data_IF_734333318390
#
_entry.id   IF_734333318390
#
_cell.length_a   1.000
_cell.length_b   1.000
_cell.length_c   1.000
_cell.angle_alpha   90.00
_cell.angle_beta   90.00
_cell.angle_gamma   90.00
#
_symmetry.space_group_name_H-M   'P 1'
#
loop_
_entity.id
_entity.type
_entity.pdbx_description
1 polymer ?
#
# COMPACT_ATOMS: atom_id res chain seq x y z
N UNK A 1 33.47 13.21 8.03
CA UNK A 1 31.46 13.02 8.39
C UNK A 1 31.53 13.38 7.50
N UNK A 2 30.90 12.40 6.48
CA UNK A 2 30.21 12.75 4.80
C UNK A 2 28.68 13.08 5.27
N UNK A 3 28.50 14.41 4.95
CA UNK A 3 27.22 14.73 4.77
C UNK A 3 26.82 14.06 3.44
N UNK A 4 24.88 14.02 3.80
CA UNK A 4 24.20 13.61 2.50
C UNK A 4 23.36 14.58 2.22
N UNK A 5 23.43 15.26 1.06
CA UNK A 5 22.32 15.61 0.42
C UNK A 5 20.85 15.13 0.41
N UNK A 6 20.12 15.93 0.19
CA UNK A 6 18.59 15.02 0.59
C UNK A 6 18.74 14.60 -1.63
N UNK A 7 19.19 15.24 -2.44
CA UNK A 7 19.52 14.50 -3.91
C UNK A 7 20.46 13.40 -3.98
N UNK A 8 21.33 12.95 -2.84
CA UNK A 8 22.25 11.98 -2.90
C UNK A 8 21.18 11.06 -2.41
N UNK A 9 20.22 11.02 -1.23
CA UNK A 9 19.54 10.25 -0.52
C UNK A 9 18.76 9.59 -1.69
N UNK A 10 18.10 10.08 -2.10
CA UNK A 10 17.21 9.49 -3.34
C UNK A 10 17.94 8.75 -4.01
N UNK A 11 19.24 8.40 -4.16
CA UNK A 11 20.10 7.51 -4.81
C UNK A 11 20.64 6.09 -4.19
N UNK A 12 20.64 6.66 -2.95
CA UNK A 12 21.08 5.43 -1.64
C UNK A 12 20.01 4.66 -1.00
N UNK A 13 18.48 5.15 -1.53
CA UNK A 13 17.52 4.58 -1.29
C UNK A 13 16.80 4.22 -2.36
N UNK A 14 17.04 4.38 -3.51
CA UNK A 14 16.91 4.08 -4.55
C UNK A 14 15.38 4.37 -4.90
N UNK A 15 14.93 5.67 -4.69
CA UNK A 15 13.57 6.29 -4.65
C UNK A 15 13.07 7.63 -5.42
N UNK A 16 12.34 8.21 -5.84
CA UNK A 16 12.06 9.44 -6.49
C UNK A 16 12.32 10.51 -5.28
N UNK A 17 12.67 12.03 -5.72
CA UNK A 17 12.20 12.84 -5.11
C UNK A 17 11.59 13.55 -3.85
N UNK A 18 10.17 13.08 -5.04
CA UNK A 18 8.71 13.46 -4.37
C UNK A 18 8.64 12.34 -3.27
N UNK A 19 8.79 10.91 -3.58
CA UNK A 19 8.91 9.83 -2.28
C UNK A 19 9.57 10.34 -1.21
N UNK A 20 10.60 10.75 -1.26
CA UNK A 20 11.89 11.10 0.05
C UNK A 20 11.21 12.35 0.72
N UNK A 21 10.52 13.40 0.26
CA UNK A 21 9.76 14.31 0.47
C UNK A 21 8.73 14.33 1.20
N UNK A 22 7.79 13.02 0.62
CA UNK A 22 6.85 12.65 1.92
C UNK A 22 7.39 11.90 2.80
N UNK A 23 8.18 10.99 2.50
CA UNK A 23 8.89 10.28 4.34
C UNK A 23 9.40 11.76 5.29
N UNK A 24 10.02 12.44 4.10
CA UNK A 24 10.86 13.19 5.69
C UNK A 24 9.34 14.05 5.96
N UNK A 25 8.40 14.69 5.30
CA UNK A 25 7.11 15.29 5.98
C UNK A 25 6.51 14.39 7.12
N UNK A 26 6.01 12.98 6.92
CA UNK A 26 5.91 11.96 7.53
C UNK A 26 6.56 11.94 8.68
N UNK A 27 7.83 11.94 8.49
CA UNK A 27 8.97 11.93 10.17
C UNK A 27 8.34 13.38 10.67
N UNK A 28 7.68 14.23 10.45
CA UNK A 28 7.54 15.68 10.81
C UNK A 28 9.06 16.14 10.64
N UNK A 29 10.21 15.61 9.50
CA UNK A 29 11.93 16.74 9.69
C UNK A 29 11.48 17.40 8.90
N UNK A 30 10.84 17.97 7.73
CA UNK A 30 10.56 19.08 7.03
C UNK A 30 8.81 19.33 7.10
N UNK A 31 8.32 20.18 6.73
CA UNK A 31 7.10 21.07 6.59
C UNK A 31 6.58 20.51 5.34
N UNK A 32 5.49 20.90 5.25
CA UNK A 32 4.67 21.30 3.97
C UNK A 32 5.27 22.54 3.21
N UNK A 33 5.98 23.16 3.11
CA UNK A 33 7.17 23.95 2.35
C UNK A 33 8.17 23.79 2.35
N UNK A 34 8.48 22.32 2.79
CA UNK A 34 9.70 21.87 2.65
C UNK A 34 10.85 22.15 3.27
N UNK A 35 10.47 23.46 4.19
CA UNK A 35 11.37 23.73 5.18
C UNK A 35 11.94 22.90 6.68
N UNK A 36 13.49 22.69 7.22
CA UNK A 36 13.42 21.83 8.11
C UNK A 36 12.66 22.00 9.56
N UNK A 37 12.42 21.06 9.97
CA UNK A 37 11.38 21.77 11.25
C UNK A 37 12.39 21.38 12.81
N UNK A 38 12.11 21.76 13.96
CA UNK A 38 13.02 21.53 14.83
C UNK A 38 13.34 19.93 15.26
N UNK A 39 12.63 19.10 15.03
CA UNK A 39 12.43 17.53 14.83
C UNK A 39 13.44 17.10 13.92
N UNK A 40 13.40 17.59 13.05
CA UNK A 40 14.35 17.45 11.74
C UNK A 40 15.81 17.74 11.75
N UNK A 41 16.11 18.76 12.76
CA UNK A 41 17.46 19.80 13.54
C UNK A 41 17.99 18.49 14.47
N UNK A 42 16.96 18.36 14.89
CA UNK A 42 17.46 17.36 16.27
C UNK A 42 18.30 15.87 15.31
N UNK A 43 17.20 15.28 14.77
CA UNK A 43 17.69 13.99 14.01
C UNK A 43 18.95 14.30 13.03
N UNK A 44 19.38 15.52 12.58
CA UNK A 44 20.59 15.62 12.37
C UNK A 44 20.58 16.37 10.92
N UNK A 45 19.67 16.82 10.51
CA UNK A 45 19.27 18.22 9.40
C UNK A 45 19.60 19.40 9.63
N UNK A 46 20.31 19.86 8.56
CA UNK A 46 21.16 21.06 8.41
C UNK A 46 21.22 22.09 7.21
N UNK A 47 20.51 23.40 7.41
CA UNK A 47 20.74 23.78 5.81
C UNK A 47 22.06 23.91 5.77
N UNK A 48 22.65 23.95 4.46
CA UNK A 48 23.70 24.22 3.82
C UNK A 48 23.36 25.34 2.90
N UNK A 49 24.41 26.13 2.58
CA UNK A 49 24.57 27.33 1.70
C UNK A 49 25.46 26.76 0.07
N UNK A 50 25.10 27.02 -1.14
CA UNK A 50 26.53 27.08 -2.02
C UNK A 50 25.62 27.93 -3.16
N UNK A 51 27.05 28.86 -3.12
CA UNK A 51 26.38 30.05 -4.68
C UNK A 51 24.71 30.37 -4.20
N UNK A 52 24.61 30.91 -2.82
CA UNK A 52 23.79 32.10 -2.24
C UNK A 52 22.12 30.46 -2.61
N UNK A 53 22.32 29.51 -2.66
CA UNK A 53 21.17 28.62 -2.78
C UNK A 53 21.01 27.71 -1.74
N UNK A 54 20.30 27.48 -0.91
CA UNK A 54 20.08 26.59 0.60
C UNK A 54 19.46 25.38 0.39
N UNK A 55 20.09 24.70 0.71
CA UNK A 55 19.57 23.73 0.77
C UNK A 55 19.59 22.11 1.49
N UNK A 56 19.04 21.44 2.34
CA UNK A 56 18.72 20.73 3.42
C UNK A 56 19.61 19.54 3.12
N UNK A 57 20.61 19.16 4.13
CA UNK A 57 21.37 18.30 4.34
C UNK A 57 21.33 17.68 5.27
N UNK A 58 22.17 16.06 5.76
CA UNK A 58 22.02 15.05 6.72
C UNK A 58 23.63 15.30 6.98
N UNK A 59 23.97 14.94 8.20
CA UNK A 59 25.51 14.66 9.01
C UNK A 59 25.62 13.22 8.93
N UNK A 60 24.59 12.29 9.18
CA UNK A 60 24.84 11.29 8.97
C UNK A 60 24.13 10.18 8.34
N UNK A 61 24.56 9.57 7.15
CA UNK A 61 23.66 9.05 6.48
C UNK A 61 23.10 8.04 6.56
N UNK A 62 24.09 6.63 7.59
CA UNK A 62 23.44 5.67 8.20
C UNK A 62 22.70 5.68 8.70
N UNK A 63 22.43 6.92 9.91
CA UNK A 63 21.18 7.35 10.67
C UNK A 63 20.37 7.83 10.12
N UNK A 64 20.46 8.41 8.80
CA UNK A 64 19.36 9.24 8.18
C UNK A 64 18.91 8.11 7.58
N UNK A 65 19.11 7.11 6.64
CA UNK A 65 18.64 5.80 6.15
C UNK A 65 18.09 4.82 7.04
N UNK A 66 18.50 4.76 8.13
CA UNK A 66 17.87 3.64 8.83
C UNK A 66 16.42 4.74 9.52
N UNK A 67 16.72 5.83 9.96
CA UNK A 67 15.43 6.39 10.47
C UNK A 67 14.29 6.46 9.48
N UNK A 68 14.84 7.24 7.73
CA UNK A 68 13.71 6.50 6.42
C UNK A 68 12.88 5.44 6.63
N UNK A 69 14.11 4.40 7.00
CA UNK A 69 13.48 2.49 6.77
C UNK A 69 13.28 2.32 8.15
N UNK A 70 13.04 2.99 8.89
CA UNK A 70 12.38 2.71 10.15
C UNK A 70 10.72 2.41 9.88
N UNK A 71 10.56 1.37 9.47
CA UNK A 71 8.29 1.15 9.94
C UNK A 71 8.21 1.76 11.05
N UNK A 72 7.25 3.13 10.70
CA UNK A 72 6.68 3.46 12.09
C UNK A 72 5.23 2.84 12.43
N UNK A 73 5.83 1.18 13.12
CA UNK A 73 4.73 0.92 13.73
C UNK A 73 3.73 1.91 14.13
N UNK A 74 2.42 1.64 14.24
CA UNK A 74 1.30 2.72 14.78
C UNK A 74 1.51 2.35 16.48
N UNK A 75 2.08 1.28 16.58
CA UNK A 75 2.33 0.73 18.39
C UNK A 75 3.80 1.57 18.85
N UNK A 76 4.53 2.08 17.99
CA UNK A 76 5.41 3.02 18.45
C UNK A 76 5.13 4.29 19.30
N UNK A 77 3.75 5.00 18.24
CA UNK A 77 3.27 5.83 19.06
C UNK A 77 2.69 6.14 20.30
N UNK A 78 2.00 4.41 20.56
CA UNK A 78 1.14 4.01 21.64
C UNK A 78 1.78 4.18 22.69
N UNK A 79 2.97 2.94 22.93
CA UNK A 79 4.33 2.91 23.67
C UNK A 79 5.14 3.86 24.17
N UNK A 80 4.94 5.24 23.90
CA UNK A 80 6.11 5.73 24.08
C UNK A 80 4.78 7.46 24.99
N UNK A 81 3.92 6.77 24.88
CA UNK A 81 3.25 7.69 25.89
C UNK A 81 2.80 7.35 27.24
N UNK A 82 3.76 6.28 27.66
CA UNK A 82 3.88 5.87 28.99
C UNK A 82 5.53 5.86 28.84
N UNK A 83 6.31 6.87 29.35
CA UNK A 83 7.81 6.38 30.21
C UNK A 83 8.05 7.74 30.52
N UNK A 84 7.48 7.81 32.01
CA UNK A 84 7.92 8.07 33.43
C UNK A 84 8.33 7.49 33.63
N UNK A 85 9.65 6.95 34.08
CA UNK A 85 10.32 6.23 35.15
C UNK A 85 11.00 4.89 34.65
N UNK A 86 12.07 5.10 34.95
CA UNK A 86 13.05 3.83 34.94
C UNK A 86 12.56 1.99 35.84
N UNK A 87 12.91 1.04 35.22
CA UNK A 87 14.08 0.88 35.78
C UNK A 87 14.69 -0.59 35.30
N UNK A 88 16.05 -0.68 35.29
CA UNK A 88 16.66 -2.20 34.94
C UNK A 88 16.01 -3.52 34.92
N UNK A 89 16.76 -4.08 34.05
CA UNK A 89 16.71 -5.77 33.30
C UNK A 89 15.96 -6.78 34.16
N UNK A 90 16.14 -8.11 33.58
CA UNK A 90 15.94 -9.28 33.11
C UNK A 90 14.44 -9.73 32.55
N UNK A 91 14.60 -10.06 31.37
CA UNK A 91 15.00 -11.97 30.97
C UNK A 91 14.69 -12.34 29.84
N UNK A 92 15.47 -12.24 29.12
CA UNK A 92 16.07 -13.34 27.94
C UNK A 92 15.06 -14.91 28.92
N UNK A 93 14.47 -15.13 27.87
CA UNK A 93 14.10 -16.59 27.98
C UNK A 93 12.05 -16.39 27.87
N UNK A 94 11.84 -16.46 26.04
CA UNK A 94 10.93 -15.98 25.47
C UNK A 94 10.65 -16.04 24.08
N UNK A 95 12.04 -16.06 23.70
CA UNK A 95 12.58 -16.06 22.06
C UNK A 95 12.33 -16.86 21.10
N UNK A 96 11.74 -18.08 21.18
CA UNK A 96 11.61 -19.80 20.27
C UNK A 96 10.82 -20.33 20.28
N UNK A 97 9.39 -19.65 20.56
CA UNK A 97 8.20 -20.37 20.91
C UNK A 97 6.58 -19.51 19.86
N UNK A 98 7.09 -18.33 19.80
CA UNK A 98 6.10 -16.98 19.45
C UNK A 98 6.99 -16.85 17.82
N UNK A 99 7.72 -17.28 17.36
CA UNK A 99 7.89 -17.04 15.76
C UNK A 99 7.20 -17.23 14.79
N UNK A 100 5.90 -18.18 15.52
CA UNK A 100 4.71 -19.05 13.64
C UNK A 100 3.72 -18.09 14.15
N UNK A 101 2.96 -17.49 14.68
CA UNK A 101 1.93 -16.78 14.24
C UNK A 101 1.67 -14.84 14.62
N UNK A 102 2.17 -14.58 14.11
CA UNK A 102 1.91 -12.97 13.75
C UNK A 102 1.92 -12.73 12.02
N UNK A 103 0.81 -13.17 11.65
CA UNK A 103 1.16 -13.14 9.90
C UNK A 103 0.50 -11.76 9.62
N UNK A 104 1.35 -11.09 9.39
CA UNK A 104 1.63 -9.68 8.28
C UNK A 104 0.07 -9.85 7.75
N UNK A 105 -0.67 -8.58 8.49
CA UNK A 105 -1.62 -8.34 7.91
C UNK A 105 -0.95 -7.03 7.12
N UNK A 106 -0.20 -7.07 6.32
CA UNK A 106 0.45 -5.44 5.23
C UNK A 106 -0.24 -5.69 4.14
N UNK A 107 -1.00 -4.43 4.38
CA UNK A 107 -2.29 -4.61 2.68
C UNK A 107 -0.84 -4.89 2.01
N UNK A 108 -0.76 -5.96 0.59
CA UNK A 108 0.13 -5.53 -0.14
C UNK A 108 0.66 -4.44 -1.42
N UNK A 109 -0.76 -3.92 -0.94
CA UNK A 109 -0.84 -2.49 -2.31
C UNK A 109 -0.18 -1.54 -2.17
N UNK A 110 0.88 -1.24 -1.02
CA UNK A 110 1.36 -0.29 -0.83
C UNK A 110 2.85 -0.28 -1.68
N UNK A 111 3.22 -1.23 -1.77
CA UNK A 111 3.91 -1.34 -3.09
C UNK A 111 3.83 -1.73 -4.26
N UNK A 112 2.45 -0.98 -4.87
CA UNK A 112 1.98 -0.80 -5.72
C UNK A 112 1.95 0.35 -6.22
N UNK A 113 2.13 0.64 -7.51
CA UNK A 113 1.69 1.42 -8.21
C UNK A 113 0.79 2.72 -8.10
N UNK A 114 1.34 3.74 -7.85
CA UNK A 114 -0.01 4.83 -7.72
C UNK A 114 -0.86 4.80 -7.98
N UNK A 115 -2.56 4.78 -7.97
CA UNK A 115 -3.86 4.90 -9.15
C UNK A 115 -3.26 6.03 -10.38
N UNK A 116 -3.43 5.72 -11.47
CA UNK A 116 -2.89 6.44 -12.41
C UNK A 116 -3.93 6.86 -13.45
N UNK A 117 -4.78 5.85 -13.70
CA UNK A 117 -5.99 6.14 -14.49
C UNK A 117 -7.12 6.18 -13.92
N UNK A 118 -7.36 7.38 -14.16
CA UNK A 118 -8.77 7.89 -13.90
C UNK A 118 -10.40 7.04 -15.05
N UNK A 119 -11.28 6.19 -14.05
CA UNK A 119 -12.41 6.09 -15.15
C UNK A 119 -13.59 6.88 -14.96
N UNK A 120 -14.47 6.32 -16.06
CA UNK A 120 -15.58 7.33 -16.20
C UNK A 120 -16.52 7.48 -15.07
N UNK A 121 -16.54 6.63 -14.54
CA UNK A 121 -17.41 7.19 -13.17
C UNK A 121 -16.28 7.98 -12.00
N UNK A 122 -15.24 7.62 -12.31
CA UNK A 122 -14.43 8.45 -11.85
C UNK A 122 -13.55 8.42 -10.49
N UNK A 123 -13.33 6.94 -10.59
CA UNK A 123 -12.47 5.70 -9.72
C UNK A 123 -11.17 6.59 -10.00
N UNK A 124 -10.19 6.15 -9.34
CA UNK A 124 -8.50 5.85 -9.99
C UNK A 124 -8.23 4.61 -9.66
N UNK A 125 -8.06 3.94 -10.65
CA UNK A 125 -7.39 2.81 -10.59
C UNK A 125 -5.86 2.75 -10.89
N UNK A 126 -5.45 1.23 -10.63
CA UNK A 126 -3.88 1.00 -11.01
C UNK A 126 -3.45 0.19 -12.38
N UNK A 127 -3.91 -0.32 -13.06
CA UNK A 127 -4.04 -0.63 -14.10
C UNK A 127 -4.99 -0.49 -15.49
N UNK A 128 -4.45 -0.93 -16.61
CA UNK A 128 -5.59 -0.58 -17.52
C UNK A 128 -6.36 -1.77 -17.64
N UNK A 129 -6.50 -3.23 -17.68
CA UNK A 129 -7.06 -3.92 -17.15
C UNK A 129 -8.19 -3.67 -15.71
N UNK A 130 -7.95 -3.01 -14.80
CA UNK A 130 -9.14 -2.55 -13.70
C UNK A 130 -9.78 -1.52 -14.46
N UNK A 131 -9.05 -0.40 -15.60
CA UNK A 131 -9.81 0.39 -15.64
C UNK A 131 -10.68 -0.13 -17.24
N UNK A 132 -10.23 -0.93 -17.65
CA UNK A 132 -11.54 -1.63 -18.87
C UNK A 132 -12.85 -2.60 -17.87
N UNK A 133 -12.61 -3.12 -16.70
CA UNK A 133 -13.56 -3.96 -16.01
C UNK A 133 -14.24 -2.65 -15.28
N UNK A 134 -13.64 -1.72 -14.89
CA UNK A 134 -14.32 -0.28 -14.17
C UNK A 134 -15.63 0.00 -15.06
N UNK A 135 -15.18 0.68 -16.34
CA UNK A 135 -15.71 1.52 -17.22
C UNK A 135 -16.92 0.36 -17.76
N UNK A 136 -16.33 -0.65 -17.99
CA UNK A 136 -17.52 -2.08 -18.38
C UNK A 136 -18.53 -2.06 -17.44
N UNK A 137 -18.21 -1.98 -16.30
CA UNK A 137 -19.52 -2.16 -14.98
C UNK A 137 -20.20 -0.89 -14.74
N UNK A 138 -19.36 0.27 -15.24
CA UNK A 138 -20.38 1.66 -15.90
C UNK A 138 -20.91 1.44 -16.68
N UNK A 139 -20.17 1.35 -17.78
CA UNK A 139 -21.52 1.64 -19.02
C UNK A 139 -22.60 0.75 -19.09
N UNK A 140 -22.52 -0.78 -18.32
CA UNK A 140 -23.21 -1.74 -18.22
C UNK A 140 -24.73 -1.22 -16.98
N UNK A 141 -24.68 -0.06 -16.33
CA UNK A 141 -25.16 0.29 -15.26
C UNK A 141 -25.33 -0.20 -13.75
N UNK A 142 -24.11 -1.13 -13.76
CA UNK A 142 -23.93 -2.36 -12.56
C UNK A 142 -23.03 -1.24 -11.48
N UNK A 143 -23.80 -0.53 -10.27
CA UNK A 143 -23.47 -0.37 -9.30
C UNK A 143 -22.01 -1.31 -8.65
N UNK A 144 -21.03 -0.53 -8.68
CA UNK A 144 -19.94 -1.57 -7.76
C UNK A 144 -18.93 -0.13 -7.21
N UNK A 145 -18.57 -0.78 -6.52
CA UNK A 145 -17.13 -0.25 -5.50
C UNK A 145 -15.47 -0.53 -5.81
N UNK A 146 -14.83 0.28 -6.55
CA UNK A 146 -13.66 -0.27 -6.35
C UNK A 146 -12.44 -0.61 -4.73
N UNK A 147 -11.69 -1.30 -4.81
CA UNK A 147 -10.87 -1.38 -3.78
C UNK A 147 -11.85 -1.63 -2.53
N UNK A 148 -12.79 -2.15 -2.51
CA UNK A 148 -13.78 -2.77 -1.28
C UNK A 148 -12.98 -3.42 -0.21
N UNK A 149 -12.93 -3.09 1.14
CA UNK A 149 -12.51 -4.26 2.21
C UNK A 149 -13.24 -5.18 2.32
N UNK A 150 -12.78 -6.00 2.76
CA UNK A 150 -14.04 -7.56 2.78
C UNK A 150 -13.71 -7.45 4.23
N UNK A 151 -15.09 -7.90 4.97
CA UNK A 151 -16.03 -8.07 6.08
C UNK A 151 -14.78 -8.94 7.12
N UNK A 152 -14.12 -9.23 7.13
CA UNK A 152 -12.44 -10.21 7.51
C UNK A 152 -11.63 -9.18 8.64
N UNK A 153 -11.15 -10.01 9.61
CA UNK A 153 -9.91 -9.48 10.34
C UNK A 153 -8.52 -9.74 9.35
N UNK A 154 -8.60 -10.22 8.20
CA UNK A 154 -7.24 -10.14 7.39
C UNK A 154 -7.46 -8.74 6.61
N UNK A 155 -7.93 -8.16 6.62
CA UNK A 155 -7.91 -6.36 6.17
C UNK A 155 -7.22 -6.60 4.67
N UNK A 156 -8.15 -7.73 4.02
CA UNK A 156 -8.03 -7.90 2.01
C UNK A 156 -8.73 -6.44 1.65
N UNK A 157 -8.74 -6.36 0.80
CA UNK A 157 -9.57 -5.54 -0.20
C UNK A 157 -9.36 -6.18 -1.60
N UNK A 158 -10.39 -6.41 -2.24
CA UNK A 158 -10.79 -7.03 -3.53
C UNK A 158 -10.57 -6.10 -4.35
N UNK A 159 -10.46 -6.06 -5.63
CA UNK A 159 -10.54 -5.28 -7.12
C UNK A 159 -11.89 -4.38 -7.33
N UNK A 160 -12.84 -4.88 -7.52
CA UNK A 160 -14.43 -4.87 -7.17
C UNK A 160 -14.89 -5.44 -6.62
N UNK A 161 -16.63 -4.43 -5.87
CA UNK A 161 -17.53 -5.43 -5.20
C UNK A 161 -18.67 -4.66 -5.70
N UNK A 162 -19.88 -5.69 -6.46
CA UNK A 162 -20.89 -5.91 -6.63
C UNK A 162 -21.78 -6.21 -5.57
N UNK A 163 -22.86 -4.80 -5.10
CA UNK A 163 -23.79 -4.96 -4.04
C UNK A 163 -24.77 -5.76 -4.40
N UNK A 164 -24.97 -5.53 -5.18
CA UNK A 164 -26.33 -5.97 -6.52
C UNK A 164 -26.25 -8.06 -5.65
N UNK A 165 -25.52 -8.20 -6.48
CA UNK A 165 -24.99 -9.83 -5.68
C UNK A 165 -24.59 -9.73 -5.10
N UNK A 166 -24.19 -9.19 -4.28
CA UNK A 166 -22.93 -9.37 -2.84
C UNK A 166 -21.88 -10.07 -3.36
N UNK A 167 -21.24 -10.04 -4.42
CA UNK A 167 -20.23 -10.90 -5.60
C UNK A 167 -18.59 -9.90 -5.33
N UNK A 168 -17.83 -10.65 -5.48
CA UNK A 168 -16.52 -9.79 -5.18
C UNK A 168 -15.79 -10.02 -7.12
N UNK A 169 -15.19 -8.99 -7.19
CA UNK A 169 -14.45 -9.29 -8.54
C UNK A 169 -13.14 -9.09 -8.63
N UNK A 170 -12.02 -10.01 -8.30
CA UNK A 170 -10.57 -9.97 -8.80
C UNK A 170 -9.91 -9.97 -9.70
N UNK A 171 -8.58 -9.66 -10.63
CA UNK A 171 -8.35 -9.32 -11.52
C UNK A 171 -6.30 -10.29 -11.27
N UNK A 172 -6.80 -11.16 -12.46
CA UNK A 172 -5.01 -11.85 -12.02
C UNK A 172 -4.00 -11.71 -12.95
N UNK A 173 -4.04 -10.95 -13.36
CA UNK A 173 -2.78 -10.00 -14.39
C UNK A 173 -1.24 -10.22 -14.17
N UNK A 174 -0.68 -10.57 -13.35
CA UNK A 174 0.31 -11.38 -12.98
C UNK A 174 0.79 -13.10 -12.79
N UNK A 175 0.46 -13.97 -13.95
CA UNK A 175 0.38 -14.91 -13.22
C UNK A 175 1.94 -15.58 -13.26
N UNK A 176 2.97 -14.99 -14.04
CA UNK A 176 4.43 -15.75 -14.05
C UNK A 176 5.20 -15.74 -12.49
N UNK A 177 4.38 -14.81 -11.68
CA UNK A 177 5.64 -14.78 -10.32
C UNK A 177 5.25 -15.80 -9.43
N UNK A 178 5.86 -16.37 -8.57
CA UNK A 178 5.57 -17.41 -7.38
C UNK A 178 4.87 -16.72 -6.02
N UNK A 179 5.44 -15.21 -6.15
CA UNK A 179 5.08 -14.37 -5.18
C UNK A 179 3.42 -13.84 -5.63
N UNK A 180 3.13 -13.79 -6.68
CA UNK A 180 1.38 -13.43 -7.32
C UNK A 180 0.93 -14.87 -7.16
N UNK A 181 1.06 -15.83 -7.38
CA UNK A 181 0.57 -16.98 -7.17
C UNK A 181 0.57 -17.16 -6.15
N UNK A 182 1.24 -17.10 -4.87
CA UNK A 182 1.14 -17.53 -3.48
C UNK A 182 -0.42 -16.27 -3.11
N UNK A 183 -0.01 -15.13 -3.08
CA UNK A 183 -1.28 -14.30 -2.54
C UNK A 183 -2.23 -14.59 -3.46
N UNK A 184 -2.62 -14.76 -4.88
CA UNK A 184 -3.96 -15.47 -5.34
C UNK A 184 -4.38 -16.76 -4.95
N UNK A 185 -3.63 -17.89 -3.95
CA UNK A 185 -4.20 -18.73 -3.30
C UNK A 185 -4.83 -18.16 -2.10
N UNK A 186 -3.68 -17.85 -1.77
CA UNK A 186 -4.12 -16.85 -0.15
C UNK A 186 -5.51 -15.93 -0.11
N UNK A 187 -5.96 -15.13 -1.29
CA UNK A 187 -6.75 -14.89 -1.29
C UNK A 187 -8.38 -15.78 -1.88
N UNK A 188 -7.87 -16.50 -2.39
CA UNK A 188 -8.78 -17.59 -2.57
C UNK A 188 -9.27 -17.97 -1.46
N UNK A 189 -8.36 -18.89 -0.64
CA UNK A 189 -8.55 -19.17 0.51
C UNK A 189 -9.46 -18.37 1.55
N UNK A 190 -9.34 -17.53 1.59
CA UNK A 190 -9.93 -16.61 2.41
C UNK A 190 -11.42 -16.32 1.91
N UNK A 191 -11.16 -16.12 0.66
CA UNK A 191 -13.24 -15.94 -0.31
C UNK A 191 -13.71 -17.41 0.25
N UNK A 192 -13.24 -18.00 0.24
CA UNK A 192 -13.49 -20.07 0.83
C UNK A 192 -14.31 -19.69 2.34
N UNK A 193 -13.13 -19.47 2.61
CA UNK A 193 -13.23 -19.93 4.27
C UNK A 193 -13.90 -19.04 4.47
N UNK A 194 -14.54 -17.80 4.07
CA UNK A 194 -16.22 -17.02 4.62
C UNK A 194 -17.07 -17.05 3.76
N UNK A 195 -16.66 -18.45 2.87
CA UNK A 195 -17.83 -18.21 1.91
C UNK A 195 -18.76 -16.73 0.85
N UNK A 196 -17.29 -16.29 0.62
CA UNK A 196 -17.79 -14.94 -0.27
C UNK A 196 -18.22 -15.21 -1.41
N UNK A 197 -18.89 -14.31 -2.64
CA UNK A 197 -19.27 -14.89 -3.70
C UNK A 197 -17.62 -14.42 -4.34
N UNK A 198 -17.42 -14.84 -5.57
CA UNK A 198 -16.08 -14.58 -6.13
C UNK A 198 -16.16 -14.73 -7.62
N UNK A 199 -15.86 -13.76 -8.53
CA UNK A 199 -15.32 -13.96 -9.79
C UNK A 199 -13.91 -13.34 -10.21
N UNK A 200 -13.33 -14.56 -10.67
CA UNK A 200 -12.00 -14.02 -11.05
C UNK A 200 -11.90 -14.03 -12.83
N UNK A 201 -10.83 -12.99 -12.71
CA UNK A 201 -10.95 -12.14 -14.24
C UNK A 201 -9.70 -12.55 -14.63
N UNK A 202 -9.02 -12.98 -15.50
CA UNK A 202 -7.69 -12.54 -16.32
C UNK A 202 -7.69 -11.86 -17.54
N UNK A 203 -6.52 -12.15 -17.72
CA UNK A 203 -6.21 -11.36 -19.55
C UNK A 203 -6.76 -11.39 -20.54
N UNK A 204 -7.08 -12.88 -20.56
CA UNK A 204 -7.97 -14.09 -21.84
C UNK A 204 -9.30 -13.12 -21.47
N UNK A 205 -9.84 -13.09 -20.17
CA UNK A 205 -11.21 -12.48 -19.88
C UNK A 205 -11.35 -11.11 -20.14
N UNK A 206 -10.48 -10.27 -20.04
CA UNK A 206 -10.55 -9.16 -20.02
C UNK A 206 -10.60 -9.01 -21.75
N UNK A 207 -9.76 -9.27 -22.16
CA UNK A 207 -9.87 -8.76 -23.92
C UNK A 207 -11.35 -9.12 -24.40
N UNK A 208 -12.23 -10.03 -23.48
CA UNK A 208 -13.31 -10.40 -24.34
C UNK A 208 -14.66 -10.77 -22.92
N UNK A 209 -14.90 -9.11 -22.68
CA UNK A 209 -15.51 -9.39 -21.09
C UNK A 209 -16.98 -8.80 -21.39
N UNK A 210 -17.65 -8.32 -22.72
CA UNK A 210 -18.91 -8.47 -23.58
C UNK A 210 -19.40 -9.57 -23.41
N UNK A 211 -18.53 -10.87 -23.68
CA UNK A 211 -19.36 -12.13 -24.07
C UNK A 211 -19.01 -12.89 -22.70
N UNK A 212 -17.94 -12.32 -21.69
CA UNK A 212 -17.83 -13.57 -20.70
C UNK A 212 -18.64 -13.05 -19.53
N UNK A 213 -18.71 -11.51 -19.53
CA UNK A 213 -18.97 -11.27 -17.85
C UNK A 213 -20.32 -11.10 -17.30
N UNK A 214 -21.19 -10.93 -18.79
CA UNK A 214 -23.16 -10.99 -18.45
C UNK A 214 -23.53 -12.31 -18.17
N UNK A 215 -22.33 -13.54 -18.93
CA UNK A 215 -23.23 -15.16 -18.72
C UNK A 215 -21.99 -15.79 -17.14
N UNK A 216 -21.24 -14.68 -16.80
CA UNK A 216 -20.67 -14.82 -15.49
C UNK A 216 -21.42 -14.38 -14.19
N UNK A 217 -22.06 -13.00 -14.55
CA UNK A 217 -22.86 -12.24 -13.57
C UNK A 217 -24.32 -12.79 -13.45
N UNK A 218 -25.49 -13.18 -14.40
CA UNK A 218 -26.20 -13.94 -14.27
C UNK A 218 -26.40 -15.03 -13.24
N UNK A 219 -25.26 -15.90 -12.74
CA UNK A 219 -24.95 -16.72 -12.30
C UNK A 219 -25.11 -15.68 -10.64
N UNK A 220 -25.17 -14.61 -10.38
CA UNK A 220 -24.93 -14.36 -9.37
C UNK A 220 -26.47 -13.06 -9.48
N UNK A 221 -27.07 -13.59 -10.21
CA UNK A 221 -28.62 -12.73 -10.73
C UNK A 221 -28.44 -11.10 -10.36
N UNK A 222 -27.14 -10.61 -11.05
CA UNK A 222 -26.72 -9.19 -11.65
C UNK A 222 -27.40 -9.55 -13.45
N UNK A 223 -28.33 -8.60 -14.15
CA UNK A 223 -28.35 -8.51 -15.41
C UNK A 223 -27.41 -7.12 -15.74
N UNK A 224 -26.88 -6.86 -17.04
CA UNK A 224 -26.38 -6.35 -17.50
C UNK A 224 -26.81 -5.73 -18.80
N UNK A 225 -27.04 -4.74 -19.23
CA UNK A 225 -27.68 -4.21 -20.09
C UNK A 225 -27.51 -3.85 -21.35
#
# INVERSE_FOLDING_TARGET
MSYITTNQLTKELNTTRAELIVKLQRLEFIDHKGKLTKRGIKNGGEYKNYMGTEYISWQDKDKIINLLNKKQTILGKIFNRDKSNNTKEQKEQKKEKSKKNIKKNIDPRKSYKEPQYRTEDGHYVRSKAELIIDNWLYHQNIVHAYEKRLPTEENLLSDFYLPQGKVYIEFWGYENQEAYIKRKKIKQQIYKKYNFKLIELNDKEVQNLDDILPKILLKFNIQAY
#
